data_IF_263707116199
#
_entry.id   IF_263707116199
#
_cell.length_a   1.000
_cell.length_b   1.000
_cell.length_c   1.000
_cell.angle_alpha   90.00
_cell.angle_beta   90.00
_cell.angle_gamma   90.00
#
_symmetry.space_group_name_H-M   'P 1'
#
loop_
_entity.id
_entity.type
_entity.pdbx_description
1 polymer ?
#
# COMPACT_ATOMS: atom_id res chain seq x y z
N UNK A 1 -0.80 10.48 -16.98
CA UNK A 1 -1.62 10.69 -17.83
C UNK A 1 -2.90 10.50 -17.84
N UNK A 2 -3.44 10.59 -17.19
CA UNK A 2 -4.91 9.90 -16.99
C UNK A 2 -5.85 9.33 -18.41
N UNK A 3 -5.62 9.82 -19.30
CA UNK A 3 -5.83 9.81 -20.83
C UNK A 3 -5.43 8.11 -21.31
N UNK A 4 -3.83 8.31 -21.26
CA UNK A 4 -3.21 7.39 -21.28
C UNK A 4 -3.41 6.09 -20.13
N UNK A 5 -4.04 6.06 -18.70
CA UNK A 5 -4.34 5.34 -17.77
C UNK A 5 -5.57 4.76 -17.83
N UNK A 6 -6.49 5.83 -18.39
CA UNK A 6 -7.92 5.17 -18.72
C UNK A 6 -7.76 3.95 -20.41
N UNK A 7 -6.89 4.46 -21.60
CA UNK A 7 -6.62 3.68 -22.36
C UNK A 7 -6.62 2.06 -22.02
N UNK A 8 -5.73 2.45 -21.12
CA UNK A 8 -5.25 0.71 -20.64
C UNK A 8 -6.39 0.25 -19.73
N UNK A 9 -6.75 1.10 -18.85
CA UNK A 9 -8.54 -0.09 -18.42
C UNK A 9 -8.94 -0.02 -19.15
N UNK A 10 -9.11 0.72 -20.28
CA UNK A 10 -10.44 -0.02 -21.25
C UNK A 10 -9.59 -0.93 -21.76
N UNK A 11 -8.51 -0.92 -22.45
CA UNK A 11 -7.87 -2.61 -23.44
C UNK A 11 -7.73 -3.82 -22.11
N UNK A 12 -7.93 -3.23 -20.72
CA UNK A 12 -7.95 -4.55 -19.90
C UNK A 12 -9.52 -5.03 -19.58
N UNK A 13 -10.32 -4.41 -19.42
CA UNK A 13 -11.55 -4.73 -19.47
C UNK A 13 -12.13 -5.46 -21.08
N UNK A 14 -11.94 -4.69 -21.97
CA UNK A 14 -11.78 -5.28 -23.34
C UNK A 14 -11.48 -6.90 -23.44
N UNK A 15 -10.35 -7.44 -23.02
CA UNK A 15 -9.60 -8.34 -23.56
C UNK A 15 -9.96 -8.97 -22.20
N UNK A 16 -11.12 -9.13 -21.33
CA UNK A 16 -11.56 -9.78 -20.72
C UNK A 16 -10.77 -10.43 -19.43
N UNK A 17 -10.08 -9.31 -18.61
CA UNK A 17 -9.18 -9.54 -17.55
C UNK A 17 -9.96 -9.36 -16.14
N UNK A 18 -9.92 -10.45 -15.01
CA UNK A 18 -10.80 -10.83 -13.90
C UNK A 18 -10.86 -8.74 -13.41
N UNK A 19 -11.97 -8.29 -13.27
CA UNK A 19 -12.20 -7.23 -12.51
C UNK A 19 -11.54 -7.06 -11.14
N UNK A 20 -11.32 -8.43 -10.79
CA UNK A 20 -10.66 -8.58 -9.41
C UNK A 20 -8.85 -8.46 -9.64
N UNK A 21 -8.49 -8.71 -10.42
CA UNK A 21 -7.09 -8.31 -10.87
C UNK A 21 -6.81 -7.40 -11.52
N UNK A 22 -7.77 -6.31 -11.92
CA UNK A 22 -7.21 -5.06 -12.23
C UNK A 22 -7.45 -4.33 -10.87
N UNK A 23 -8.34 -4.15 -10.30
CA UNK A 23 -8.80 -3.66 -9.25
C UNK A 23 -7.81 -4.09 -8.03
N UNK A 24 -6.70 -5.06 -7.91
CA UNK A 24 -5.58 -5.26 -7.26
C UNK A 24 -4.40 -4.69 -7.67
N UNK A 25 -4.11 -4.61 -9.02
CA UNK A 25 -3.00 -3.87 -9.60
C UNK A 25 -3.33 -2.55 -9.09
N UNK A 26 -4.37 -1.70 -9.30
CA UNK A 26 -4.00 -0.73 -8.92
C UNK A 26 -3.88 0.01 -7.04
N UNK A 27 -4.88 -1.15 -6.16
CA UNK A 27 -4.32 -0.95 -5.02
C UNK A 27 -2.64 -1.30 -4.61
N UNK A 28 -2.12 -1.88 -5.87
CA UNK A 28 -0.86 -2.27 -5.32
C UNK A 28 0.16 -1.02 -5.96
N UNK A 29 -0.53 -0.48 -7.02
CA UNK A 29 0.17 1.04 -7.20
C UNK A 29 -0.24 2.18 -6.80
N UNK A 30 -1.86 2.31 -5.93
CA UNK A 30 -1.60 3.11 -4.50
C UNK A 30 -0.75 3.08 -3.92
N UNK A 31 -0.28 2.04 -3.05
CA UNK A 31 0.54 2.03 -1.97
C UNK A 31 2.02 1.84 -2.42
N UNK A 32 2.53 1.55 -3.50
CA UNK A 32 3.88 1.44 -4.04
C UNK A 32 4.33 2.65 -4.78
N UNK A 33 3.62 3.10 -5.52
CA UNK A 33 4.16 4.70 -6.47
C UNK A 33 3.65 5.81 -5.80
N UNK A 34 2.16 5.83 -5.50
CA UNK A 34 1.88 7.14 -4.71
C UNK A 34 2.14 7.03 -3.62
N UNK A 35 1.67 5.77 -2.19
CA UNK A 35 2.07 6.10 -0.90
C UNK A 35 1.68 7.41 -0.16
N UNK A 36 2.81 7.73 0.66
CA UNK A 36 2.70 8.33 1.62
C UNK A 36 2.56 9.84 0.73
N UNK A 37 2.83 10.21 -0.62
CA UNK A 37 2.55 11.63 -1.52
C UNK A 37 1.23 11.65 -1.17
N UNK A 38 0.35 10.62 -1.18
CA UNK A 38 -1.41 10.67 -0.91
C UNK A 38 -1.92 9.47 -0.43
N UNK A 39 -1.89 9.27 1.32
CA UNK A 39 -2.36 8.02 1.35
C UNK A 39 -4.28 7.43 0.89
N UNK A 40 -4.85 8.94 0.97
CA UNK A 40 -5.84 8.78 0.34
C UNK A 40 -6.35 7.85 -1.27
N UNK A 41 -4.92 7.59 -1.93
CA UNK A 41 -5.07 6.34 -2.82
C UNK A 41 -5.09 5.38 -2.66
N UNK A 42 -4.66 4.66 -1.07
CA UNK A 42 -4.45 3.43 -1.37
C UNK A 42 -6.40 3.16 -0.52
N UNK A 43 -7.07 4.17 0.03
CA UNK A 43 -8.20 3.87 0.38
C UNK A 43 -8.74 4.61 -0.60
N UNK A 44 -8.71 4.83 -1.39
CA UNK A 44 -9.81 4.91 -2.69
C UNK A 44 -9.56 3.57 -3.00
N UNK A 45 -8.46 3.13 -3.64
CA UNK A 45 -8.37 1.85 -4.39
C UNK A 45 -9.01 0.58 -3.69
N UNK A 46 -9.21 0.64 -2.31
CA UNK A 46 -9.86 -0.42 -1.64
C UNK A 46 -11.05 -0.28 -2.09
N UNK A 47 -12.11 1.14 -1.90
CA UNK A 47 -12.99 0.92 -1.76
C UNK A 47 -13.52 0.92 -3.32
N UNK A 48 -12.55 0.90 -4.35
CA UNK A 48 -13.16 0.57 -5.71
C UNK A 48 -12.77 -0.69 -5.83
N UNK A 49 -11.89 -1.71 -5.15
CA UNK A 49 -12.29 -2.93 -4.97
C UNK A 49 -13.29 -3.34 -4.58
N UNK A 50 -13.76 -2.76 -3.26
CA UNK A 50 -14.79 -3.41 -2.79
C UNK A 50 -16.29 -3.00 -3.81
N UNK A 51 -16.18 -2.08 -4.24
CA UNK A 51 -16.90 -1.86 -5.06
C UNK A 51 -17.34 -2.70 -6.53
N UNK A 52 -16.42 -3.01 -6.99
CA UNK A 52 -16.41 -3.90 -7.92
C UNK A 52 -16.68 -5.55 -7.95
N UNK A 53 -16.04 -5.97 -6.69
CA UNK A 53 -16.64 -7.31 -6.12
C UNK A 53 -18.40 -7.39 -6.06
N UNK A 54 -18.95 -6.09 -5.53
CA UNK A 54 -20.05 -5.80 -5.38
C UNK A 54 -21.23 -5.57 -6.77
N UNK A 55 -20.27 -4.99 -7.32
CA UNK A 55 -21.25 -4.63 -8.83
C UNK A 55 -20.59 -5.72 -9.81
N UNK A 56 -19.59 -5.97 -10.04
CA UNK A 56 -19.47 -6.64 -11.45
C UNK A 56 -19.49 -6.19 -12.42
N UNK A 57 -19.59 -6.58 -13.50
CA UNK A 57 -19.66 -6.02 -14.85
C UNK A 57 -20.98 -5.56 -15.65
N UNK A 58 -21.34 -4.87 -16.29
CA UNK A 58 -20.30 -3.65 -16.72
C UNK A 58 -19.99 -2.25 -15.27
N UNK A 59 -20.94 -2.63 -14.37
CA UNK A 59 -20.98 -1.40 -13.71
C UNK A 59 -19.58 -0.96 -12.87
N UNK A 60 -18.99 -2.50 -12.57
CA UNK A 60 -17.42 -2.15 -11.96
C UNK A 60 -16.50 -1.49 -12.65
N UNK A 61 -16.74 -0.95 -14.21
CA UNK A 61 -15.70 -0.56 -14.72
C UNK A 61 -15.46 1.23 -14.76
N UNK A 62 -16.65 1.21 -13.50
CA UNK A 62 -17.00 3.15 -13.43
C UNK A 62 -16.58 3.00 -12.16
N UNK A 63 -16.01 2.21 -10.89
CA UNK A 63 -15.19 2.93 -9.99
C UNK A 63 -13.39 2.61 -10.32
N UNK A 64 -13.42 1.74 -10.80
CA UNK A 64 -12.32 0.91 -11.76
C UNK A 64 -11.66 2.58 -12.50
N UNK A 65 -12.34 3.31 -12.98
CA UNK A 65 -11.92 4.39 -13.81
C UNK A 65 -11.91 5.68 -13.22
N UNK A 66 -12.73 5.57 -12.41
CA UNK A 66 -12.51 6.80 -10.63
C UNK A 66 -10.88 6.16 -10.18
N UNK A 67 -10.84 5.25 -9.40
CA UNK A 67 -9.77 5.22 -9.05
C UNK A 67 -8.44 4.89 -9.84
N UNK A 68 -8.36 4.90 -11.48
CA UNK A 68 -7.38 4.99 -12.30
C UNK A 68 -6.89 6.58 -12.34
N UNK A 69 -8.16 7.10 -12.93
CA UNK A 69 -7.73 8.76 -12.71
C UNK A 69 -6.84 9.20 -11.59
N UNK A 70 -7.70 9.04 -10.55
CA UNK A 70 -7.50 9.58 -9.11
C UNK A 70 -5.97 9.29 -9.07
N UNK A 71 -5.50 8.07 -9.22
CA UNK A 71 -4.40 7.24 -9.12
C UNK A 71 -3.16 7.87 -10.63
N UNK A 72 -3.72 8.49 -11.66
CA UNK A 72 -3.31 8.76 -12.59
C UNK A 72 -2.52 10.07 -12.45
N UNK A 73 -3.42 10.90 -11.70
CA UNK A 73 -3.33 12.63 -11.12
C UNK A 73 -2.83 12.39 -10.44
N UNK A 74 -2.13 11.65 -8.92
CA UNK A 74 -1.25 12.20 -7.68
C UNK A 74 -0.39 12.31 -8.03
N UNK A 75 0.05 12.64 -7.09
CA UNK A 75 1.67 13.18 -6.84
C UNK A 75 1.85 11.56 -6.01
N UNK A 76 3.18 11.09 -6.64
CA UNK A 76 4.45 9.64 -6.77
C UNK A 76 5.27 9.90 -5.27
N UNK A 77 5.09 9.13 -4.25
CA UNK A 77 6.62 8.61 -3.59
C UNK A 77 6.45 7.15 -3.47
N UNK A 78 7.68 7.04 -3.47
CA UNK A 78 7.76 5.49 -3.58
C UNK A 78 8.76 4.85 -2.19
N UNK A 79 8.93 6.02 -1.09
CA UNK A 79 9.47 6.41 -0.14
C UNK A 79 9.20 4.65 1.08
N UNK A 80 7.85 4.54 1.11
CA UNK A 80 7.62 3.29 1.91
C UNK A 80 8.03 2.16 1.55
N UNK A 81 8.01 2.01 -0.10
CA UNK A 81 8.20 1.04 -0.51
C UNK A 81 9.95 0.54 -0.35
N UNK A 82 10.82 1.60 -0.51
CA UNK A 82 11.88 1.60 -0.36
C UNK A 82 12.27 1.39 0.84
N UNK A 83 11.61 2.23 1.67
CA UNK A 83 11.82 2.03 2.61
C UNK A 83 11.94 0.96 3.96
N UNK A 84 10.71 0.29 3.55
CA UNK A 84 10.65 -1.51 3.95
C UNK A 84 11.22 -1.95 3.34
N UNK A 85 11.56 -1.98 2.05
CA UNK A 85 12.70 -3.09 1.10
C UNK A 85 14.11 -3.25 1.88
N UNK A 86 14.70 -1.66 2.24
CA UNK A 86 15.68 -1.68 2.73
C UNK A 86 15.47 -1.79 4.04
N UNK A 87 15.02 -1.68 4.98
CA UNK A 87 15.00 -2.38 6.22
C UNK A 87 15.13 -4.20 6.63
N UNK A 88 14.40 -4.73 5.42
CA UNK A 88 14.21 -5.85 5.37
C UNK A 88 15.79 -6.02 4.80
N UNK A 89 16.24 -6.46 4.23
CA UNK A 89 17.60 -6.15 3.38
C UNK A 89 18.80 -6.00 4.56
N UNK A 90 18.90 -5.01 5.40
CA UNK A 90 19.15 -4.76 6.90
C UNK A 90 18.89 -6.45 7.56
N UNK A 91 18.20 -6.39 7.88
CA UNK A 91 17.35 -7.27 8.56
C UNK A 91 17.97 -8.68 8.18
N UNK A 92 18.17 -8.87 6.94
CA UNK A 92 18.87 -10.12 6.33
C UNK A 92 20.25 -10.45 6.70
N UNK A 93 20.93 -9.25 6.29
CA UNK A 93 22.20 -9.00 6.51
C UNK A 93 22.93 -9.19 7.95
N UNK A 94 21.98 -8.73 8.82
CA UNK A 94 22.78 -8.11 10.18
C UNK A 94 21.81 -9.64 11.47
N UNK A 95 20.78 -9.89 10.62
CA UNK A 95 20.01 -10.91 11.39
C UNK A 95 19.23 -10.43 12.72
N UNK A 96 19.22 -11.26 13.97
CA UNK A 96 18.51 -10.94 15.09
C UNK A 96 19.23 -9.54 15.84
N UNK A 97 19.88 -8.22 15.50
CA UNK A 97 20.93 -7.85 16.12
C UNK A 97 19.59 -6.86 17.00
N UNK A 98 20.24 -6.54 18.07
CA UNK A 98 19.05 -5.66 18.88
C UNK A 98 18.85 -4.50 18.34
N UNK A 99 17.27 -3.79 18.18
CA UNK A 99 16.93 -2.84 17.72
C UNK A 99 17.81 -1.58 18.45
N UNK A 100 18.51 -0.47 18.14
CA UNK A 100 19.41 0.96 18.90
C UNK A 100 18.05 1.55 20.01
N UNK A 101 18.01 1.61 21.26
CA UNK A 101 17.72 2.38 21.99
C UNK A 101 17.36 3.62 21.64
N UNK A 102 17.44 4.42 20.75
CA UNK A 102 16.98 5.44 19.96
C UNK A 102 15.67 5.31 19.15
N UNK A 103 15.49 3.84 18.20
CA UNK A 103 14.85 3.51 17.52
C UNK A 103 13.27 2.96 17.98
N UNK A 104 13.53 2.38 19.81
CA UNK A 104 13.01 1.86 20.27
C UNK A 104 12.18 2.86 20.88
N UNK A 105 12.74 3.87 21.23
CA UNK A 105 12.13 5.30 21.95
C UNK A 105 10.64 5.72 20.77
N UNK A 106 11.70 5.96 19.52
CA UNK A 106 11.29 6.68 18.57
C UNK A 106 9.31 6.31 18.50
N UNK A 107 8.97 5.45 18.15
CA UNK A 107 7.55 4.90 18.23
C UNK A 107 7.01 4.64 19.00
N UNK A 108 7.37 4.79 20.74
CA UNK A 108 7.14 4.95 22.01
C UNK A 108 5.53 4.96 21.86
N UNK A 109 5.78 6.48 21.78
CA UNK A 109 4.23 6.95 21.66
C UNK A 109 2.98 6.18 21.03
N UNK A 110 3.16 5.98 20.28
CA UNK A 110 2.65 5.79 18.79
C UNK A 110 2.23 3.97 19.66
N UNK A 111 2.76 3.32 20.13
CA UNK A 111 2.51 1.88 20.77
C UNK A 111 2.22 1.75 21.86
N UNK A 112 2.63 2.89 23.03
CA UNK A 112 1.20 3.08 23.82
C UNK A 112 0.30 3.74 23.71
N UNK A 113 -0.14 4.61 23.10
CA UNK A 113 -1.53 4.77 22.91
C UNK A 113 -2.04 3.67 21.96
N UNK A 114 -1.65 2.62 21.43
CA UNK A 114 -2.02 1.50 21.05
C UNK A 114 -2.29 0.00 21.98
N UNK A 115 -1.59 0.56 22.94
CA UNK A 115 -1.59 -0.46 24.22
C UNK A 115 -0.39 -1.57 23.77
N UNK A 116 0.71 -1.06 23.19
CA UNK A 116 1.91 -2.05 22.72
C UNK A 116 3.17 -1.51 23.77
N UNK A 117 3.98 -2.48 24.41
CA UNK A 117 5.40 -2.14 24.61
C UNK A 117 6.34 -2.66 23.75
N UNK A 118 7.18 -1.94 22.74
CA UNK A 118 7.94 -2.24 22.11
C UNK A 118 8.89 -2.85 22.90
N UNK A 119 9.14 -2.17 23.98
CA UNK A 119 10.77 -2.50 24.52
C UNK A 119 10.37 -4.07 25.45
N UNK A 120 9.13 -4.36 25.56
CA UNK A 120 8.79 -5.41 26.38
C UNK A 120 9.02 -6.78 25.34
N UNK A 121 7.77 -6.46 24.47
CA UNK A 121 7.66 -7.58 23.29
C UNK A 121 8.96 -7.81 22.80
N UNK A 122 10.14 -6.64 22.45
CA UNK A 122 11.54 -6.79 22.15
C UNK A 122 11.99 -8.28 23.18
N UNK A 123 12.42 -7.78 24.13
CA UNK A 123 12.62 -8.99 25.46
C UNK A 123 11.77 -10.46 25.11
N UNK A 124 10.68 -10.07 25.19
CA UNK A 124 10.05 -11.49 24.94
C UNK A 124 10.63 -12.74 23.88
N UNK A 125 11.15 -11.89 23.02
CA UNK A 125 11.70 -12.47 21.62
C UNK A 125 12.77 -12.99 21.88
N UNK A 126 13.03 -12.96 22.61
CA UNK A 126 14.35 -13.13 23.01
C UNK A 126 15.50 -12.49 22.38
N UNK A 127 15.79 -11.42 22.23
CA UNK A 127 16.61 -10.76 21.92
C UNK A 127 17.32 -9.78 22.48
N UNK A 128 17.70 -10.50 23.61
CA UNK A 128 18.29 -10.01 24.79
C UNK A 128 19.80 -10.30 24.46
#
# INVERSE_FOLDING_TARGET
DPDGALYWLARMVEGGEDPAFIARRLVISASEDIGLANPNALLLANSAFDAVMKLGWPEGRIPLAEATVYLATSPKSNSAYEGINSALELVQQTGNLPVPLHLRNAPTKLMDELGYDVELTYKKKGAE
#
